data_IF_230034332144
#
_entry.id   IF_230034332144
#
_cell.length_a   1.000
_cell.length_b   1.000
_cell.length_c   1.000
_cell.angle_alpha   90.00
_cell.angle_beta   90.00
_cell.angle_gamma   90.00
#
_symmetry.space_group_name_H-M   'P 1'
#
loop_
_entity.id
_entity.type
_entity.pdbx_description
1 polymer ?
#
# COMPACT_ATOMS: atom_id res chain seq x y z
N UNK A 1 0.80 13.16 11.70
CA UNK A 1 1.24 11.91 12.53
C UNK A 1 -0.13 11.75 13.28
N UNK A 2 -0.91 12.64 13.68
CA UNK A 2 -2.22 12.40 14.10
C UNK A 2 -2.86 11.23 13.16
N UNK A 3 -2.84 11.28 12.20
CA UNK A 3 -3.96 10.33 11.44
C UNK A 3 -2.97 8.97 11.02
N UNK A 4 -1.50 8.90 11.61
CA UNK A 4 -1.25 7.51 11.62
C UNK A 4 -1.56 6.89 13.49
N UNK A 5 -1.84 7.82 13.77
CA UNK A 5 -2.73 7.05 15.48
C UNK A 5 -4.02 6.43 15.10
N UNK A 6 -4.73 7.25 14.67
CA UNK A 6 -6.33 6.38 13.50
C UNK A 6 -6.55 5.34 13.30
N UNK A 7 -5.45 5.24 12.64
CA UNK A 7 -6.04 3.70 12.05
C UNK A 7 -5.83 2.43 13.44
N UNK A 8 -4.58 2.12 13.57
CA UNK A 8 -4.30 1.38 14.63
C UNK A 8 -5.47 1.71 15.90
N UNK A 9 -5.37 2.82 16.41
CA UNK A 9 -7.03 3.19 16.92
C UNK A 9 -8.41 2.59 17.12
N UNK A 10 -8.67 2.75 16.12
CA UNK A 10 -9.79 2.00 15.56
C UNK A 10 -9.90 0.42 15.43
N UNK A 11 -8.86 -0.33 14.68
CA UNK A 11 -8.95 -0.90 14.60
C UNK A 11 -8.37 -2.19 16.23
N UNK A 12 -8.05 -1.71 16.86
CA UNK A 12 -8.14 -2.15 18.64
C UNK A 12 -9.38 -1.92 19.38
N UNK A 13 -9.80 -0.45 19.14
CA UNK A 13 -11.61 -0.10 19.67
C UNK A 13 -12.76 -1.11 19.43
N UNK A 14 -12.32 -1.78 17.51
CA UNK A 14 -12.71 -2.58 17.20
C UNK A 14 -12.85 -3.86 18.76
N UNK A 15 -11.41 -4.44 18.12
CA UNK A 15 -11.50 -5.76 18.92
C UNK A 15 -11.88 -6.17 20.20
N UNK A 16 -11.49 -4.69 21.15
CA UNK A 16 -12.02 -4.78 22.37
C UNK A 16 -13.78 -5.08 22.96
N UNK A 17 -14.51 -3.87 21.91
CA UNK A 17 -15.87 -3.75 21.98
C UNK A 17 -16.29 -4.82 21.57
N UNK A 18 -16.02 -5.42 20.51
CA UNK A 18 -16.80 -6.98 20.20
C UNK A 18 -15.90 -7.86 20.37
N UNK A 19 -16.40 -8.71 21.36
CA UNK A 19 -15.52 -10.03 22.16
C UNK A 19 -16.31 -10.95 21.27
N UNK A 20 -17.31 -11.45 21.05
CA UNK A 20 -17.78 -12.37 20.22
C UNK A 20 -17.29 -12.22 18.48
N UNK A 21 -16.96 -13.50 18.80
CA UNK A 21 -16.22 -13.64 17.31
C UNK A 21 -16.56 -13.34 15.76
N UNK A 22 -17.96 -13.99 15.89
CA UNK A 22 -19.09 -13.20 14.99
C UNK A 22 -19.46 -11.98 14.37
N UNK A 23 -19.55 -11.27 15.94
CA UNK A 23 -19.94 -10.12 15.89
C UNK A 23 -18.36 -9.28 15.26
N UNK A 24 -17.53 -9.62 15.63
CA UNK A 24 -15.93 -8.99 15.63
C UNK A 24 -15.56 -9.19 14.23
N UNK A 25 -15.76 -10.64 13.24
CA UNK A 25 -15.69 -10.62 12.31
C UNK A 25 -16.69 -9.74 11.23
N UNK A 26 -18.05 -9.40 11.48
CA UNK A 26 -19.09 -8.98 10.87
C UNK A 26 -18.27 -7.05 10.88
N UNK A 27 -17.90 -6.66 12.09
CA UNK A 27 -17.35 -5.46 12.34
C UNK A 27 -16.41 -5.48 11.31
N UNK A 28 -15.23 -6.17 11.13
CA UNK A 28 -13.82 -6.05 10.62
C UNK A 28 -14.55 -6.17 9.10
N UNK A 29 -15.67 -6.71 8.52
CA UNK A 29 -16.13 -6.67 7.55
C UNK A 29 -16.48 -5.63 7.09
N UNK A 30 -17.35 -4.75 7.82
CA UNK A 30 -18.38 -3.51 8.05
C UNK A 30 -16.75 -2.42 7.40
N UNK A 31 -15.62 -2.80 8.53
CA UNK A 31 -14.42 -1.90 8.14
C UNK A 31 -14.08 -1.92 6.21
N UNK A 32 -13.41 -3.71 5.91
CA UNK A 32 -13.50 -3.80 4.60
C UNK A 32 -14.08 -2.89 3.74
N UNK A 33 -15.44 -2.95 4.05
CA UNK A 33 -16.43 -2.19 2.73
C UNK A 33 -16.25 -0.83 2.87
N UNK A 34 -16.06 -0.38 3.70
CA UNK A 34 -15.84 0.85 4.42
C UNK A 34 -14.47 1.71 3.56
N UNK A 35 -13.39 0.44 3.68
CA UNK A 35 -11.87 1.12 3.16
C UNK A 35 -12.03 1.03 1.86
N UNK A 36 -13.11 -0.24 1.23
CA UNK A 36 -12.98 -0.29 -0.54
C UNK A 36 -14.13 0.59 -1.00
N UNK A 37 -14.83 1.22 -0.39
CA UNK A 37 -15.91 2.52 -0.90
C UNK A 37 -15.00 3.80 -0.73
N UNK A 38 -14.49 3.47 0.68
CA UNK A 38 -13.97 4.98 0.67
C UNK A 38 -12.73 5.55 -0.40
N UNK A 39 -12.23 4.36 -1.12
CA UNK A 39 -11.59 4.49 -2.22
C UNK A 39 -12.13 5.13 -3.69
N UNK A 40 -13.12 4.61 -3.62
CA UNK A 40 -14.09 4.81 -4.49
C UNK A 40 -14.62 6.46 -4.72
N UNK A 41 -15.15 6.73 -3.78
CA UNK A 41 -16.04 7.78 -3.20
C UNK A 41 -14.57 8.78 -3.26
N UNK A 42 -13.09 8.59 -2.31
CA UNK A 42 -12.14 9.42 -2.59
C UNK A 42 -11.95 10.09 -3.66
N UNK A 43 -11.53 9.02 -5.06
CA UNK A 43 -11.18 9.25 -6.11
C UNK A 43 -12.40 10.55 -6.91
N UNK A 44 -13.61 10.15 -7.09
CA UNK A 44 -14.72 11.02 -7.36
C UNK A 44 -14.49 11.96 -6.63
N UNK A 45 -14.31 12.17 -5.25
CA UNK A 45 -14.79 13.27 -4.72
C UNK A 45 -13.67 14.14 -4.90
N UNK A 46 -12.71 13.59 -4.35
CA UNK A 46 -11.17 14.42 -5.00
C UNK A 46 -11.09 15.21 -6.02
N UNK A 47 -11.20 14.16 -7.39
CA UNK A 47 -11.32 14.58 -9.05
C UNK A 47 -12.78 16.01 -8.83
N UNK A 48 -13.94 15.69 -8.13
CA UNK A 48 -14.58 17.33 -7.75
C UNK A 48 -14.55 18.13 -7.49
N UNK A 49 -13.64 17.84 -6.03
CA UNK A 49 -13.22 19.24 -5.52
C UNK A 49 -12.44 19.99 -6.06
N UNK A 50 -11.43 18.90 -6.98
CA UNK A 50 -10.25 19.57 -7.91
C UNK A 50 -10.30 19.83 -8.91
N UNK A 51 -11.56 19.80 -9.47
CA UNK A 51 -12.16 20.23 -10.92
C UNK A 51 -13.18 21.78 -10.32
N UNK A 52 -13.92 21.51 -9.71
CA UNK A 52 -15.20 22.64 -9.10
C UNK A 52 -14.46 23.73 -8.34
N UNK A 53 -13.46 23.25 -7.38
CA UNK A 53 -13.39 24.04 -6.25
C UNK A 53 -11.72 24.40 -6.41
N UNK A 54 -11.05 23.69 -5.76
CA UNK A 54 -9.48 23.83 -5.87
C UNK A 54 -9.08 22.22 -5.27
N UNK A 55 -7.88 22.02 -5.82
CA UNK A 55 -7.53 20.69 -5.04
C UNK A 55 -6.96 21.07 -3.59
N UNK A 56 -6.79 22.23 -3.17
CA UNK A 56 -6.54 22.49 -1.25
C UNK A 56 -7.73 21.73 -0.67
N UNK A 57 -8.71 21.81 -1.06
CA UNK A 57 -10.23 21.10 -0.56
C UNK A 57 -10.12 19.61 -0.50
N UNK A 58 -9.63 19.14 -1.33
CA UNK A 58 -9.01 17.78 -1.15
C UNK A 58 -8.10 17.53 0.36
N UNK A 59 -7.55 18.17 0.77
CA UNK A 59 -7.29 18.33 2.29
C UNK A 59 -8.16 18.98 2.86
N UNK A 60 -8.63 19.76 2.75
CA UNK A 60 -9.79 20.57 3.79
C UNK A 60 -11.02 20.00 4.11
N UNK A 61 -11.40 18.88 3.22
CA UNK A 61 -12.55 18.39 3.31
C UNK A 61 -12.65 17.03 4.65
N UNK A 62 -10.99 16.62 4.74
CA UNK A 62 -11.11 15.92 6.25
C UNK A 62 -11.19 16.43 7.25
N UNK A 63 -10.93 17.68 7.24
CA UNK A 63 -11.26 19.01 8.66
C UNK A 63 -12.22 18.69 9.23
N UNK A 64 -13.42 18.42 8.63
CA UNK A 64 -15.34 18.50 9.04
C UNK A 64 -15.49 16.78 9.16
N UNK A 65 -14.80 15.93 8.54
CA UNK A 65 -15.30 14.23 8.39
C UNK A 65 -14.27 14.08 9.90
N UNK A 66 -13.00 14.52 10.03
CA UNK A 66 -12.44 14.83 11.51
C UNK A 66 -13.20 14.99 12.53
N UNK A 67 -13.54 16.39 12.56
CA UNK A 67 -14.70 17.38 13.57
C UNK A 67 -16.00 16.30 14.04
N UNK A 68 -16.43 15.76 13.02
CA UNK A 68 -18.11 14.74 13.15
C UNK A 68 -16.84 13.23 13.82
N UNK A 69 -16.01 12.85 13.31
CA UNK A 69 -15.44 11.38 13.74
C UNK A 69 -15.45 11.58 15.42
N UNK A 70 -14.87 12.52 16.10
CA UNK A 70 -14.01 13.07 16.87
C UNK A 70 -15.32 13.52 17.50
N UNK A 71 -16.29 14.21 17.53
CA UNK A 71 -17.89 14.25 17.91
C UNK A 71 -18.57 12.54 18.49
N UNK A 72 -18.31 11.82 17.52
CA UNK A 72 -19.68 10.58 17.73
C UNK A 72 -17.97 9.46 18.30
N UNK A 73 -17.01 9.64 18.35
CA UNK A 73 -16.39 8.77 19.26
C UNK A 73 -16.30 9.27 20.82
N UNK A 74 -16.30 11.08 20.87
CA UNK A 74 -16.22 11.53 22.23
C UNK A 74 -18.01 10.48 23.28
N UNK A 75 -19.00 10.53 22.05
CA UNK A 75 -20.27 9.93 22.40
C UNK A 75 -20.57 8.65 22.56
N UNK A 76 -19.80 7.67 21.60
CA UNK A 76 -19.97 6.60 21.80
C UNK A 76 -19.25 5.47 22.03
N UNK A 77 -17.78 6.29 22.24
CA UNK A 77 -16.69 5.18 22.15
C UNK A 77 -16.38 5.40 24.11
N UNK A 78 -16.69 4.11 24.55
CA UNK A 78 -16.34 4.39 26.41
C UNK A 78 -14.89 4.12 26.34
N UNK A 79 -14.48 4.60 27.25
CA UNK A 79 -12.93 4.66 27.82
C UNK A 79 -12.45 3.11 27.96
N UNK A 80 -11.38 2.40 27.29
CA UNK A 80 -10.47 1.52 27.41
C UNK A 80 -8.90 1.66 28.05
N UNK A 81 -8.98 1.59 29.36
CA UNK A 81 -7.49 1.28 29.76
C UNK A 81 -6.63 -0.23 29.38
N UNK A 82 -5.61 -0.43 28.77
CA UNK A 82 -4.80 -1.63 29.07
C UNK A 82 -4.64 -1.66 30.21
N UNK A 83 -5.00 -2.56 31.14
CA UNK A 83 -3.70 -3.15 32.68
C UNK A 83 -2.74 -3.95 31.93
N UNK A 84 -1.52 -3.34 32.11
CA UNK A 84 -0.09 -3.63 31.68
C UNK A 84 0.74 -2.55 31.95
N UNK A 85 2.15 -2.78 32.22
CA UNK A 85 3.28 -1.64 32.35
C UNK A 85 3.37 -1.32 30.59
N UNK A 86 2.70 0.28 31.43
CA UNK A 86 3.03 1.18 30.09
C UNK A 86 4.18 1.83 29.59
N UNK A 87 5.29 1.11 29.85
CA UNK A 87 6.46 1.71 29.67
C UNK A 87 6.82 1.89 27.79
N UNK A 88 6.57 3.17 27.58
CA UNK A 88 7.08 2.97 25.69
C UNK A 88 8.55 3.10 25.41
N UNK A 89 8.76 2.71 24.72
CA UNK A 89 10.14 2.36 24.04
C UNK A 89 10.42 4.15 23.30
N UNK A 90 10.84 4.73 23.99
CA UNK A 90 11.00 5.76 23.48
C UNK A 90 12.14 6.17 22.46
N UNK A 91 13.06 5.63 22.46
CA UNK A 91 14.61 5.50 21.86
C UNK A 91 13.84 4.55 20.70
N UNK A 92 13.34 3.61 20.56
CA UNK A 92 13.06 2.74 19.50
C UNK A 92 11.93 4.04 18.72
N UNK A 93 11.18 4.63 19.37
CA UNK A 93 10.44 5.25 18.58
C UNK A 93 10.79 6.40 17.86
N UNK A 94 12.06 6.73 18.41
CA UNK A 94 13.09 7.82 17.91
C UNK A 94 13.91 7.53 16.67
N UNK A 95 14.49 6.02 16.99
CA UNK A 95 15.64 5.78 16.10
C UNK A 95 14.51 5.49 14.63
N UNK A 96 13.58 4.62 14.89
CA UNK A 96 12.46 3.87 13.86
C UNK A 96 12.29 5.04 13.57
N UNK A 97 11.30 6.55 13.52
CA UNK A 97 10.99 7.31 13.00
C UNK A 97 11.70 8.11 11.99
N UNK A 98 13.14 8.34 12.54
CA UNK A 98 13.91 9.50 12.18
C UNK A 98 14.63 8.34 11.19
N UNK A 99 15.05 7.03 11.33
CA UNK A 99 15.75 5.93 9.96
C UNK A 99 14.27 5.89 9.39
N UNK A 100 13.44 6.17 9.32
CA UNK A 100 12.29 5.91 7.88
C UNK A 100 11.80 7.23 7.38
N UNK A 101 11.84 7.99 8.20
CA UNK A 101 12.02 9.24 7.69
C UNK A 101 13.26 10.09 6.69
N UNK A 102 14.40 9.43 7.52
CA UNK A 102 15.65 9.75 6.55
C UNK A 102 15.88 8.58 5.44
N UNK A 103 15.29 7.47 4.94
CA UNK A 103 14.95 6.50 4.08
C UNK A 103 13.89 6.79 3.01
N UNK A 104 12.56 7.73 3.19
CA UNK A 104 12.00 8.18 2.45
C UNK A 104 12.59 9.55 1.72
N UNK A 105 12.91 10.41 2.62
CA UNK A 105 13.41 11.64 2.16
C UNK A 105 14.64 11.23 1.14
N UNK A 106 15.62 10.32 1.84
CA UNK A 106 16.82 10.09 0.69
C UNK A 106 16.39 9.97 -0.77
N UNK A 107 15.52 8.55 -0.35
CA UNK A 107 15.22 8.30 -1.72
C UNK A 107 13.89 9.35 -2.53
N UNK A 108 13.45 10.84 -1.83
CA UNK A 108 12.93 12.13 -2.67
C UNK A 108 14.08 13.12 -3.03
N UNK A 109 15.08 12.68 -2.61
CA UNK A 109 16.44 13.47 -3.14
C UNK A 109 16.89 13.08 -4.27
N UNK A 110 17.06 11.82 -4.17
CA UNK A 110 17.53 10.85 -5.21
C UNK A 110 16.51 10.68 -6.67
N UNK A 111 15.39 11.25 -6.73
CA UNK A 111 14.29 11.20 -7.63
C UNK A 111 14.67 12.84 -8.03
N UNK A 112 15.34 13.73 -7.00
CA UNK A 112 15.25 15.45 -7.57
C UNK A 112 16.82 15.72 -8.14
N UNK A 113 17.70 15.06 -6.95
CA UNK A 113 18.79 15.35 -7.31
C UNK A 113 20.08 14.04 -7.54
N UNK A 114 19.51 13.48 -7.89
CA UNK A 114 20.14 12.23 -8.50
C UNK A 114 21.08 11.20 -7.59
N UNK A 115 21.38 10.43 -7.58
CA UNK A 115 21.78 9.05 -6.53
C UNK A 115 23.22 9.45 -6.12
N UNK A 116 23.90 10.05 -6.71
CA UNK A 116 25.47 10.64 -6.48
C UNK A 116 25.57 11.61 -5.50
N UNK A 117 24.14 12.56 -5.22
CA UNK A 117 24.40 13.90 -4.64
C UNK A 117 24.53 13.28 -2.89
N UNK A 118 25.53 14.28 -2.26
CA UNK A 118 26.14 14.19 -0.60
C UNK A 118 24.97 14.54 -0.13
N UNK A 119 23.82 14.87 -0.39
CA UNK A 119 22.38 14.74 0.54
C UNK A 119 21.33 13.16 0.22
N UNK A 120 21.60 12.93 -0.76
CA UNK A 120 20.93 11.64 -1.40
C UNK A 120 22.09 10.57 -0.11
N UNK A 121 23.08 10.33 -0.69
CA UNK A 121 23.70 9.10 0.22
C UNK A 121 24.42 9.71 1.70
N UNK A 122 23.97 11.10 2.22
CA UNK A 122 23.98 11.74 3.71
C UNK A 122 22.43 10.74 4.43
N UNK A 123 21.44 10.81 3.67
CA UNK A 123 20.05 10.26 4.00
C UNK A 123 19.94 8.44 4.04
N UNK A 124 20.60 8.14 3.07
CA UNK A 124 20.42 7.03 3.01
C UNK A 124 21.18 6.32 3.45
N UNK A 125 22.20 6.40 4.10
CA UNK A 125 23.47 6.19 4.85
C UNK A 125 23.01 6.55 6.31
N UNK A 126 22.18 7.78 7.01
CA UNK A 126 21.41 8.09 8.38
C UNK A 126 20.15 6.84 8.28
N UNK A 127 19.61 6.63 7.27
CA UNK A 127 18.67 5.66 7.33
C UNK A 127 19.10 3.71 7.44
N UNK A 128 20.32 3.68 7.11
CA UNK A 128 21.01 2.35 7.43
C UNK A 128 21.46 2.21 9.19
N UNK A 129 22.09 3.31 9.37
CA UNK A 129 22.78 3.56 10.57
C UNK A 129 21.56 3.51 11.45
N UNK A 130 20.39 4.49 11.81
CA UNK A 130 19.57 4.84 12.71
C UNK A 130 18.68 3.75 12.55
N UNK A 131 18.27 2.92 11.66
CA UNK A 131 17.76 0.96 11.66
C UNK A 131 18.36 0.14 11.76
N UNK A 132 19.43 0.28 11.82
CA UNK A 132 20.67 -0.60 12.28
C UNK A 132 20.98 -0.44 14.15
N UNK A 133 20.87 0.47 14.39
CA UNK A 133 20.38 1.04 15.87
C UNK A 133 18.46 0.61 16.30
N UNK A 134 17.89 1.16 16.10
CA UNK A 134 16.93 0.46 15.96
C UNK A 134 16.57 -0.65 16.44
N UNK A 135 16.98 -1.70 15.37
CA UNK A 135 16.67 -3.19 15.73
C UNK A 135 18.06 -3.53 16.97
N UNK A 136 18.82 -2.68 17.39
CA UNK A 136 20.18 -3.31 18.53
C UNK A 136 19.17 -3.09 19.58
N UNK A 137 18.17 -1.65 19.47
CA UNK A 137 17.64 -1.60 20.64
C UNK A 137 16.70 -2.51 21.10
N UNK A 138 15.62 -2.69 20.12
CA UNK A 138 14.48 -3.93 19.67
C UNK A 138 15.22 -4.85 20.93
N UNK A 139 16.53 -5.51 20.41
CA UNK A 139 16.71 -6.66 21.00
C UNK A 139 16.82 -6.57 22.41
N UNK A 140 17.17 -5.11 22.85
CA UNK A 140 17.72 -5.21 24.70
C UNK A 140 16.21 -4.66 25.70
N UNK A 141 15.50 -4.04 24.86
CA UNK A 141 14.42 -3.44 25.78
C UNK A 141 13.45 -4.41 25.95
N UNK A 142 13.07 -4.28 27.37
CA UNK A 142 12.14 -5.35 28.02
C UNK A 142 10.63 -5.46 27.09
N UNK A 143 10.13 -4.17 26.72
CA UNK A 143 9.04 -3.74 26.15
C UNK A 143 9.22 -3.43 24.94
N UNK A 144 9.72 -3.99 24.10
CA UNK A 144 10.40 -3.20 22.39
C UNK A 144 9.09 -2.72 21.47
N UNK A 145 8.91 -2.07 21.07
CA UNK A 145 8.27 -1.23 19.95
C UNK A 145 7.75 -2.34 18.78
N UNK A 146 8.55 -3.20 18.66
CA UNK A 146 8.42 -4.17 17.72
C UNK A 146 9.51 -5.43 17.89
N UNK A 147 8.58 -6.46 18.71
CA UNK A 147 9.09 -7.75 18.92
C UNK A 147 9.76 -8.13 17.87
N UNK A 148 10.90 -8.87 17.88
CA UNK A 148 11.58 -9.18 16.53
C UNK A 148 10.68 -10.71 15.96
N UNK A 149 10.43 -11.21 17.04
CA UNK A 149 9.71 -12.70 16.80
C UNK A 149 8.74 -12.30 16.07
N UNK A 150 7.77 -11.22 16.10
CA UNK A 150 6.68 -10.98 14.57
C UNK A 150 7.13 -11.10 13.44
N UNK A 151 8.12 -10.40 13.76
CA UNK A 151 8.83 -9.53 12.24
C UNK A 151 9.96 -10.86 11.19
N UNK A 152 10.28 -11.58 12.36
CA UNK A 152 11.23 -12.94 11.89
C UNK A 152 10.18 -14.53 11.41
N UNK A 153 9.34 -14.01 12.36
CA UNK A 153 8.92 -16.02 11.30
C UNK A 153 8.26 -15.29 10.05
N UNK A 154 8.49 -16.48 9.09
CA UNK A 154 8.89 -16.95 7.87
C UNK A 154 7.67 -16.18 6.81
N UNK A 155 6.25 -16.78 7.51
CA UNK A 155 4.67 -16.09 7.04
C UNK A 155 5.00 -15.13 6.92
N UNK A 156 5.16 -14.20 8.44
CA UNK A 156 4.59 -12.80 8.33
C UNK A 156 5.76 -12.12 7.75
N UNK A 157 7.03 -12.31 7.76
CA UNK A 157 8.03 -11.52 7.30
C UNK A 157 7.93 -11.75 5.35
N UNK A 158 7.95 -12.81 4.83
CA UNK A 158 7.24 -13.04 3.79
C UNK A 158 5.88 -11.84 3.42
N UNK A 159 4.99 -11.92 4.09
CA UNK A 159 3.65 -11.28 4.18
C UNK A 159 4.47 -9.69 4.47
N UNK A 160 4.91 -8.73 5.00
CA UNK A 160 6.04 -7.70 5.13
C UNK A 160 6.46 -7.31 3.83
N UNK A 161 7.30 -8.30 3.12
CA UNK A 161 7.84 -8.11 1.96
C UNK A 161 6.89 -8.30 0.50
N UNK A 162 5.64 -8.87 0.97
CA UNK A 162 4.55 -8.48 -0.25
C UNK A 162 4.04 -7.61 0.01
N UNK A 163 3.58 -7.22 1.29
CA UNK A 163 3.05 -5.51 1.36
C UNK A 163 4.05 -4.56 0.80
N UNK A 164 5.39 -4.52 0.80
CA UNK A 164 6.07 -3.75 0.47
C UNK A 164 6.33 -3.29 -1.22
N UNK A 165 5.91 -4.71 -1.88
CA UNK A 165 6.07 -4.91 -3.51
C UNK A 165 4.77 -4.51 -3.88
N UNK A 166 3.90 -4.73 -3.19
CA UNK A 166 2.31 -4.38 -3.41
C UNK A 166 2.07 -3.01 -3.71
N UNK A 167 3.00 -2.34 -2.30
CA UNK A 167 2.80 -0.75 -1.80
C UNK A 167 3.60 -0.34 -3.40
N UNK A 168 4.97 -0.56 -3.95
CA UNK A 168 5.05 0.06 -5.04
C UNK A 168 4.36 -0.18 -6.09
N UNK A 169 4.22 -1.18 -6.36
CA UNK A 169 3.20 -1.25 -7.47
C UNK A 169 1.99 -0.27 -7.79
N UNK A 170 1.18 -0.71 -6.40
CA UNK A 170 -0.28 0.39 -6.26
C UNK A 170 0.39 2.17 -6.49
N UNK A 171 1.09 2.43 -6.08
CA UNK A 171 1.36 3.78 -6.04
C UNK A 171 1.85 3.92 -7.11
N UNK A 172 2.72 3.47 -7.81
CA UNK A 172 3.18 3.48 -9.19
C UNK A 172 2.30 3.60 -10.16
N UNK A 173 1.44 2.47 -10.42
CA UNK A 173 0.27 3.15 -11.07
C UNK A 173 -0.90 3.73 -11.20
N UNK A 174 -1.11 4.29 -9.91
CA UNK A 174 -1.55 5.72 -9.52
C UNK A 174 -1.05 6.59 -10.04
N UNK A 175 0.10 7.16 -9.59
CA UNK A 175 0.94 8.27 -10.32
C UNK A 175 1.11 8.58 -11.74
N UNK A 176 1.53 6.80 -11.96
CA UNK A 176 2.09 7.46 -13.48
C UNK A 176 0.92 6.90 -15.03
N UNK A 177 -0.46 6.80 -14.24
CA UNK A 177 -1.59 5.78 -14.79
C UNK A 177 -2.57 7.44 -14.77
N UNK A 178 -2.02 7.99 -13.34
CA UNK A 178 -3.30 9.31 -13.62
C UNK A 178 -2.59 10.44 -14.21
N UNK A 179 -1.76 10.60 -14.35
CA UNK A 179 -0.56 11.80 -14.90
C UNK A 179 -0.64 11.44 -16.58
N UNK A 180 -1.00 10.15 -16.84
CA UNK A 180 -0.98 9.57 -18.28
C UNK A 180 -2.03 10.05 -18.82
N UNK A 181 -3.73 9.99 -18.02
CA UNK A 181 -5.11 10.23 -17.64
C UNK A 181 -5.12 11.33 -18.09
N UNK A 182 -4.61 12.58 -17.12
CA UNK A 182 -4.58 13.76 -16.82
C UNK A 182 -3.92 14.45 -18.56
N UNK A 183 -2.67 14.44 -18.23
CA UNK A 183 -1.48 14.95 -18.79
C UNK A 183 -1.18 14.71 -20.35
N UNK A 184 -1.18 13.53 -20.61
CA UNK A 184 -1.43 12.67 -22.04
C UNK A 184 -2.72 12.75 -22.56
N UNK A 185 -3.64 12.14 -22.23
CA UNK A 185 -5.69 11.83 -22.63
C UNK A 185 -5.94 13.22 -22.59
N UNK A 186 -5.77 14.69 -21.82
CA UNK A 186 -6.71 15.66 -21.30
C UNK A 186 -7.60 15.37 -20.64
N UNK A 187 -7.53 14.48 -19.93
CA UNK A 187 -8.91 14.08 -18.74
C UNK A 187 -9.16 15.16 -17.60
N UNK A 188 -10.33 15.69 -17.29
CA UNK A 188 -10.25 16.24 -16.75
C UNK A 188 -9.77 15.58 -14.99
N UNK A 189 -9.67 16.46 -14.07
CA UNK A 189 -9.61 15.53 -12.60
C UNK A 189 -10.66 14.41 -11.83
N UNK A 190 -12.21 15.12 -12.28
CA UNK A 190 -13.25 14.34 -12.15
C UNK A 190 -13.17 13.21 -13.18
N UNK A 191 -13.12 13.47 -14.52
CA UNK A 191 -13.07 12.42 -15.24
C UNK A 191 -11.85 11.18 -14.90
N UNK A 192 -10.73 11.75 -14.85
CA UNK A 192 -9.52 10.79 -14.33
C UNK A 192 -9.95 9.91 -13.16
N UNK A 193 -10.90 10.66 -12.32
CA UNK A 193 -11.53 9.80 -11.29
C UNK A 193 -12.17 8.78 -11.06
N UNK A 194 -13.44 8.97 -12.53
CA UNK A 194 -13.92 7.64 -13.11
C UNK A 194 -13.38 6.91 -13.60
N UNK A 195 -12.41 6.91 -14.01
CA UNK A 195 -11.27 6.36 -14.75
C UNK A 195 -10.56 5.54 -14.01
N UNK A 196 -10.71 5.40 -12.51
CA UNK A 196 -9.98 4.55 -12.00
C UNK A 196 -10.77 3.87 -11.08
N UNK A 197 -12.30 3.79 -11.28
CA UNK A 197 -13.66 2.83 -11.02
C UNK A 197 -13.50 1.44 -11.69
N UNK A 198 -13.02 1.07 -12.68
CA UNK A 198 -12.69 -0.08 -13.09
C UNK A 198 -11.99 -0.69 -12.05
N UNK A 199 -10.70 -0.11 -11.91
CA UNK A 199 -9.98 -1.07 -10.93
C UNK A 199 -10.82 -1.00 -9.50
N UNK A 200 -11.42 -0.14 -9.05
CA UNK A 200 -12.09 -0.48 -7.35
C UNK A 200 -13.22 -0.89 -7.35
N UNK A 201 -14.23 -1.16 -8.65
CA UNK A 201 -15.36 -2.07 -8.51
C UNK A 201 -14.46 -3.53 -8.65
N UNK A 202 -13.27 -3.85 -9.88
CA UNK A 202 -12.58 -5.13 -9.33
C UNK A 202 -12.20 -4.75 -8.05
N UNK A 203 -11.85 -4.71 -7.79
CA UNK A 203 -11.18 -5.16 -6.12
C UNK A 203 -12.46 -5.27 -5.25
N UNK A 204 -13.38 -4.49 -5.37
CA UNK A 204 -14.62 -4.97 -4.40
C UNK A 204 -15.45 -6.57 -5.00
N UNK A 205 -15.26 -6.78 -6.16
CA UNK A 205 -15.81 -7.93 -6.57
C UNK A 205 -14.71 -9.03 -6.03
N UNK A 206 -13.28 -9.22 -6.43
CA UNK A 206 -12.76 -9.96 -6.50
C UNK A 206 -12.71 -10.23 -5.03
N UNK A 207 -12.25 -9.46 -3.71
CA UNK A 207 -12.16 -9.54 -2.68
C UNK A 207 -13.20 -10.28 -1.83
N UNK A 208 -14.14 -10.25 -2.27
CA UNK A 208 -15.70 -11.08 -2.17
C UNK A 208 -15.40 -12.52 -2.41
N UNK A 209 -14.48 -12.55 -3.70
CA UNK A 209 -14.08 -13.72 -4.34
C UNK A 209 -12.99 -14.32 -3.37
N UNK A 210 -12.04 -14.16 -3.01
CA UNK A 210 -10.14 -14.32 -2.30
C UNK A 210 -10.71 -14.08 -1.01
N UNK A 211 -11.95 -14.13 -0.17
CA UNK A 211 -12.35 -13.86 1.14
C UNK A 211 -12.84 -15.65 1.31
N UNK A 212 -13.79 -15.90 0.07
CA UNK A 212 -14.58 -17.42 0.54
C UNK A 212 -13.34 -18.54 -0.26
N UNK A 213 -12.57 -17.79 -1.21
CA UNK A 213 -11.17 -19.16 -1.83
C UNK A 213 -10.94 -19.03 -0.30
N UNK A 214 -9.91 -17.93 0.42
CA UNK A 214 -8.72 -18.09 1.31
C UNK A 214 -9.13 -19.54 2.56
N UNK A 215 -10.09 -19.78 3.13
CA UNK A 215 -10.61 -20.99 4.12
C UNK A 215 -10.24 -22.22 3.17
N UNK A 216 -10.71 -22.31 2.02
CA UNK A 216 -10.54 -23.54 1.11
C UNK A 216 -8.91 -23.75 0.38
N UNK A 217 -8.21 -23.41 -0.01
CA UNK A 217 -7.31 -23.29 -0.80
C UNK A 217 -5.86 -22.91 0.15
N UNK A 218 -5.98 -21.84 1.03
CA UNK A 218 -5.00 -21.33 2.10
C UNK A 218 -4.24 -20.02 0.88
N UNK A 219 -3.54 -19.39 1.65
CA UNK A 219 -3.32 -18.13 1.63
C UNK A 219 -2.05 -17.79 0.01
N UNK A 220 -0.99 -19.25 -0.28
CA UNK A 220 -0.37 -18.87 -1.01
C UNK A 220 -0.87 -19.25 -2.44
N UNK A 221 -1.79 -20.19 -2.78
CA UNK A 221 -2.13 -20.38 -3.90
C UNK A 221 -3.37 -19.07 -4.52
N UNK A 222 -3.60 -18.12 -3.46
CA UNK A 222 -4.08 -17.04 -4.18
C UNK A 222 -3.49 -15.95 -4.33
N UNK A 223 -2.26 -15.56 -3.06
CA UNK A 223 -1.35 -14.85 -3.28
C UNK A 223 -0.61 -14.85 -4.12
N UNK A 224 -0.18 -15.82 -4.74
CA UNK A 224 1.25 -15.83 -5.68
C UNK A 224 0.73 -15.55 -7.50
N UNK A 225 -0.44 -16.29 -7.55
CA UNK A 225 -1.00 -16.08 -8.82
C UNK A 225 -1.65 -14.41 -8.97
N UNK A 226 -2.31 -13.93 -7.82
CA UNK A 226 -2.40 -12.77 -7.07
C UNK A 226 -1.64 -11.30 -8.09
N UNK A 227 -0.66 -11.97 -7.39
CA UNK A 227 0.86 -10.71 -8.09
C UNK A 227 0.98 -10.88 -9.33
N UNK A 228 1.03 -11.98 -10.09
CA UNK A 228 1.24 -12.46 -11.17
C UNK A 228 0.33 -11.75 -12.03
N UNK A 229 -0.83 -11.75 -11.77
CA UNK A 229 -2.11 -11.15 -12.24
C UNK A 229 -1.74 -9.55 -12.52
N UNK A 230 -1.89 -9.09 -11.24
CA UNK A 230 -1.47 -7.67 -10.61
C UNK A 230 -0.24 -7.16 -12.14
N UNK A 231 1.12 -8.62 -12.02
CA UNK A 231 1.95 -7.65 -12.67
C UNK A 231 1.62 -8.06 -14.45
N UNK A 232 0.77 -8.65 -15.31
CA UNK A 232 0.10 -8.90 -16.12
C UNK A 232 -0.50 -7.64 -16.69
N UNK A 233 -1.66 -7.20 -15.60
CA UNK A 233 -1.92 -5.99 -15.90
C UNK A 233 -1.18 -4.67 -16.02
N UNK A 234 -0.17 -4.98 -15.14
CA UNK A 234 1.13 -3.49 -15.49
C UNK A 234 1.77 -4.16 -16.74
N UNK A 235 1.61 -4.97 -16.91
CA UNK A 235 2.53 -5.39 -18.43
C UNK A 235 1.51 -4.76 -19.41
N UNK A 236 0.34 -4.94 -19.34
CA UNK A 236 -0.58 -4.69 -20.40
C UNK A 236 -0.62 -3.12 -21.00
N UNK A 237 -0.78 -2.11 -19.67
CA UNK A 237 -0.98 -0.68 -19.56
C UNK A 237 0.64 -0.34 -20.37
N UNK A 238 2.25 -1.29 -20.51
CA UNK A 238 3.07 -1.17 -21.53
C UNK A 238 2.68 -1.09 -22.69
N UNK A 239 1.63 -0.78 -22.96
CA UNK A 239 1.48 -0.86 -24.49
C UNK A 239 0.28 0.61 -24.57
N UNK A 240 -0.01 1.65 -23.89
CA UNK A 240 -0.32 2.63 -24.07
C UNK A 240 0.43 3.59 -25.12
N UNK A 241 -0.40 4.21 -25.63
CA UNK A 241 0.30 5.55 -26.95
C UNK A 241 -0.12 6.63 -26.51
N UNK A 242 0.20 7.94 -27.27
CA UNK A 242 -1.17 8.82 -26.87
C UNK A 242 -2.14 9.20 -27.25
N UNK A 243 -2.19 8.15 -28.27
CA UNK A 243 -3.45 8.05 -29.01
C UNK A 243 -4.58 6.69 -28.78
N UNK A 244 -3.97 5.96 -27.75
CA UNK A 244 -4.57 4.90 -27.57
C UNK A 244 -6.30 5.13 -26.78
N UNK A 245 -6.97 4.18 -26.94
CA UNK A 245 -8.23 4.19 -26.53
C UNK A 245 -8.18 4.20 -25.00
N UNK A 246 -9.07 4.52 -24.14
CA UNK A 246 -8.96 4.52 -22.92
C UNK A 246 -9.55 2.88 -22.73
N UNK A 247 -10.68 2.65 -23.28
CA UNK A 247 -11.48 1.56 -23.12
C UNK A 247 -11.10 -0.03 -23.35
N UNK A 248 -10.17 0.44 -24.25
CA UNK A 248 -9.37 -0.91 -25.17
C UNK A 248 -8.42 -1.00 -24.62
N UNK A 249 -7.87 -0.62 -23.73
CA UNK A 249 -6.20 -0.49 -23.26
C UNK A 249 -6.02 -0.57 -21.94
N UNK A 250 -7.12 0.46 -21.21
CA UNK A 250 -6.57 0.91 -19.95
C UNK A 250 -7.52 -0.64 -19.23
N UNK A 251 -8.91 -0.24 -19.43
CA UNK A 251 -9.65 -0.72 -18.54
C UNK A 251 -9.51 -2.21 -18.23
N UNK A 252 -9.37 -3.11 -19.56
CA UNK A 252 -8.72 -4.65 -19.24
C UNK A 252 -8.01 -4.54 -18.40
N UNK A 253 -6.65 -3.59 -18.21
CA UNK A 253 -5.55 -3.34 -17.66
C UNK A 253 -5.54 -3.37 -16.04
N UNK A 254 -6.87 -2.73 -16.17
CA UNK A 254 -7.03 -2.27 -14.22
C UNK A 254 -7.94 -3.24 -14.12
N UNK A 255 -8.53 -4.03 -14.70
CA UNK A 255 -9.18 -4.81 -14.45
C UNK A 255 -8.86 -6.35 -14.06
N UNK A 256 -8.13 -6.63 -14.88
CA UNK A 256 -6.57 -7.96 -14.45
C UNK A 256 -5.90 -7.88 -13.29
N UNK A 257 -5.32 -5.95 -12.93
CA UNK A 257 -4.50 -5.78 -12.07
C UNK A 257 -5.40 -5.92 -10.63
N UNK A 258 -6.54 -5.14 -11.11
CA UNK A 258 -7.58 -5.07 -9.76
C UNK A 258 -7.89 -6.97 -9.78
N UNK A 259 -8.08 -7.44 -10.27
CA UNK A 259 -8.20 -9.01 -9.89
C UNK A 259 -7.42 -9.59 -9.09
N UNK A 260 -5.62 -9.00 -9.48
CA UNK A 260 -4.70 -9.91 -8.81
C UNK A 260 -4.31 -9.38 -7.63
N UNK A 261 -4.83 -7.79 -7.62
CA UNK A 261 -4.37 -6.94 -5.85
C UNK A 261 -5.26 -7.46 -4.70
N UNK A 262 -6.86 -8.08 -5.36
CA UNK A 262 -7.66 -8.46 -4.39
C UNK A 262 -7.20 -9.78 -3.70
N UNK A 263 -6.52 -11.07 -4.72
CA UNK A 263 -6.39 -12.11 -4.59
C UNK A 263 -5.09 -11.89 -3.51
N UNK A 264 -4.29 -10.64 -3.89
CA UNK A 264 -2.98 -10.53 -2.19
C UNK A 264 -3.87 -9.65 -1.36
N UNK A 265 -4.48 -8.88 -1.17
CA UNK A 265 -4.59 -8.05 0.31
C UNK A 265 -5.17 -8.66 1.00
N UNK A 266 -6.21 -9.67 1.03
CA UNK A 266 -7.13 -10.74 1.97
C UNK A 266 -5.63 -11.66 2.44
N UNK A 267 -5.54 -12.38 1.60
CA UNK A 267 -5.10 -13.92 2.30
C UNK A 267 -3.55 -12.73 2.73
N UNK A 268 -2.74 -11.62 2.34
CA UNK A 268 -1.97 -11.17 2.92
C UNK A 268 -2.14 -10.40 4.26
N UNK A 269 -3.04 -10.02 4.39
CA UNK A 269 -3.15 -9.69 5.97
C UNK A 269 -3.75 -10.33 6.66
N UNK A 270 -5.10 -11.45 6.38
CA UNK A 270 -4.88 -13.03 7.39
C UNK A 270 -3.12 -13.59 7.52
N UNK A 271 -2.37 -13.82 6.72
CA UNK A 271 -1.14 -14.37 7.20
C UNK A 271 -0.40 -13.18 7.91
N UNK A 272 -0.06 -12.13 7.58
CA UNK A 272 0.52 -10.96 8.80
C UNK A 272 -0.01 -11.08 10.46
N UNK A 273 -1.29 -11.68 10.55
CA UNK A 273 -1.98 -11.65 11.55
C UNK A 273 -2.05 -13.22 11.97
N UNK A 274 -1.85 -14.21 11.19
CA UNK A 274 -1.66 -15.73 11.77
C UNK A 274 -0.97 -15.98 13.19
N UNK A 275 -1.16 -16.48 14.00
CA UNK A 275 -1.17 -17.01 14.97
C UNK A 275 -0.03 -16.14 15.99
N UNK A 276 -0.23 -14.80 16.07
CA UNK A 276 -0.22 -13.56 16.43
C UNK A 276 -1.22 -13.43 18.37
N UNK A 277 -0.42 -13.04 18.70
CA UNK A 277 -0.79 -12.83 20.29
C UNK A 277 -1.85 -11.76 20.34
N UNK A 278 -2.73 -11.70 21.40
CA UNK A 278 -3.93 -10.50 21.26
C UNK A 278 -3.28 -8.81 21.10
N UNK A 279 -1.77 -9.03 21.96
CA UNK A 279 -0.57 -7.89 22.25
C UNK A 279 0.02 -7.71 21.11
N UNK A 280 0.24 -8.71 20.47
CA UNK A 280 1.71 -8.01 19.54
C UNK A 280 0.68 -8.01 18.33
N UNK A 281 -0.84 -7.86 17.82
CA UNK A 281 -1.76 -7.84 16.86
C UNK A 281 -1.78 -6.29 16.14
N UNK A 282 -1.65 -5.52 16.95
CA UNK A 282 -0.84 -3.70 16.42
C UNK A 282 0.08 -3.62 16.15
N UNK A 283 1.03 -4.35 16.56
CA UNK A 283 2.31 -4.26 16.26
C UNK A 283 2.17 -5.08 14.73
N UNK A 284 1.80 -5.86 14.50
CA UNK A 284 1.61 -7.03 13.02
C UNK A 284 1.21 -6.22 11.99
N UNK A 285 -0.22 -5.33 12.40
CA UNK A 285 -0.59 -4.53 11.43
C UNK A 285 -0.07 -2.92 11.60
N UNK A 286 0.74 -2.75 12.43
CA UNK A 286 1.37 -1.44 11.52
C UNK A 286 2.41 -1.73 10.93
N UNK A 287 3.03 -3.14 10.72
CA UNK A 287 4.32 -3.63 10.20
C UNK A 287 3.89 -3.72 9.11
N UNK A 288 2.23 -4.48 8.98
CA UNK A 288 1.96 -4.40 7.24
C UNK A 288 1.98 -2.86 6.33
N UNK A 289 1.26 -2.34 7.36
CA UNK A 289 0.86 -0.76 7.00
C UNK A 289 2.22 -0.23 6.57
N UNK A 290 3.04 -0.30 7.23
CA UNK A 290 4.68 0.70 7.23
C UNK A 290 4.94 -0.26 6.31
N UNK A 291 5.17 -1.36 6.00
CA UNK A 291 5.94 -1.96 4.89
C UNK A 291 5.64 -1.32 3.28
N UNK A 292 4.12 -1.48 3.19
CA UNK A 292 3.00 -0.72 2.11
C UNK A 292 3.48 0.62 2.22
N UNK A 293 3.47 1.79 2.79
CA UNK A 293 3.75 2.71 2.48
C UNK A 293 5.50 2.83 2.23
N UNK A 294 6.20 2.30 3.43
CA UNK A 294 7.38 2.10 2.74
C UNK A 294 8.15 2.17 1.15
N UNK A 295 6.88 0.98 0.98
CA UNK A 295 7.34 0.44 -0.46
C UNK A 295 6.75 1.03 -1.59
N UNK A 296 5.71 2.03 -1.08
CA UNK A 296 5.20 2.66 -2.30
C UNK A 296 5.91 3.92 -2.09
N UNK A 297 6.24 4.61 -0.72
CA UNK A 297 7.40 5.55 -1.11
C UNK A 297 9.32 5.70 -1.85
N UNK A 298 9.74 4.11 -1.36
CA UNK A 298 10.95 3.60 -2.28
C UNK A 298 10.30 3.51 -4.12
N UNK A 299 9.52 2.59 -4.13
CA UNK A 299 8.80 2.33 -5.95
C UNK A 299 8.56 3.79 -6.44
N UNK A 300 7.68 4.32 -6.01
CA UNK A 300 7.34 5.77 -6.42
C UNK A 300 9.08 6.25 -6.74
N UNK A 301 9.72 6.84 -6.08
CA UNK A 301 10.83 7.34 -6.27
C UNK A 301 11.94 6.77 -6.99
N UNK A 302 12.13 5.11 -6.71
CA UNK A 302 12.79 4.63 -7.94
C UNK A 302 12.22 4.82 -8.99
N UNK A 303 10.76 4.38 -9.45
CA UNK A 303 10.09 4.66 -11.08
C UNK A 303 10.42 5.86 -11.51
N UNK A 304 10.53 6.88 -10.97
CA UNK A 304 9.66 8.00 -11.04
C UNK A 304 11.44 8.58 -11.47
N UNK A 305 12.73 8.01 -11.34
CA UNK A 305 14.01 8.08 -11.64
C UNK A 305 14.03 7.70 -13.05
N UNK A 306 13.26 6.45 -13.02
CA UNK A 306 13.53 5.55 -14.09
C UNK A 306 12.40 6.01 -15.46
N UNK A 307 11.62 6.66 -15.07
CA UNK A 307 10.64 7.37 -15.89
C UNK A 307 11.32 8.81 -16.02
N UNK A 308 11.61 9.86 -15.85
CA UNK A 308 12.42 10.40 -16.42
C UNK A 308 13.80 10.61 -16.65
N UNK A 309 14.43 9.36 -16.73
CA UNK A 309 15.81 9.32 -17.35
C UNK A 309 14.95 8.16 -19.02
N UNK A 310 13.94 7.58 -18.69
CA UNK A 310 13.55 7.44 -19.99
C UNK A 310 12.99 8.26 -20.84
N UNK A 311 12.58 9.03 -20.19
CA UNK A 311 11.36 10.18 -20.86
C UNK A 311 12.65 11.31 -21.81
N UNK A 312 13.66 11.65 -21.36
CA UNK A 312 14.62 12.17 -21.63
C UNK A 312 15.59 11.75 -22.44
N UNK A 313 15.87 10.69 -22.32
CA UNK A 313 16.73 9.59 -23.19
C UNK A 313 15.83 9.55 -24.63
N UNK A 314 14.28 9.13 -24.93
CA UNK A 314 13.22 9.20 -25.87
C UNK A 314 13.30 10.70 -26.45
N UNK A 315 13.31 11.57 -25.53
CA UNK A 315 12.83 13.10 -26.36
C UNK A 315 14.29 13.15 -27.05
N UNK A 316 15.08 13.02 -26.19
CA UNK A 316 17.01 13.60 -27.25
C UNK A 316 17.05 12.59 -28.50
N UNK A 317 16.24 11.10 -28.58
CA UNK A 317 16.61 10.26 -29.41
C UNK A 317 15.50 10.71 -30.54
N UNK A 318 14.79 11.23 -30.00
CA UNK A 318 13.72 11.66 -30.83
C UNK A 318 13.39 12.89 -31.33
N UNK A 319 13.95 13.49 -31.79
CA UNK A 319 13.83 15.69 -31.60
C UNK A 319 12.95 15.75 -32.66
N UNK A 320 13.35 14.86 -34.26
CA UNK A 320 13.02 15.03 -35.17
C UNK A 320 11.27 15.20 -35.23
N UNK A 321 10.52 14.63 -34.12
CA UNK A 321 9.17 14.73 -33.94
C UNK A 321 8.75 15.98 -33.46
N UNK A 322 9.47 17.10 -33.55
CA UNK A 322 8.83 18.36 -33.26
C UNK A 322 7.94 18.52 -31.92
N UNK A 323 7.17 19.80 -31.80
CA UNK A 323 6.37 19.48 -30.69
C UNK A 323 5.66 18.12 -29.93
N UNK A 324 5.32 17.44 -30.97
CA UNK A 324 5.17 16.03 -30.61
C UNK A 324 5.43 15.05 -30.15
N UNK A 325 7.31 15.59 -29.44
CA UNK A 325 7.70 14.69 -29.45
C UNK A 325 7.67 14.07 -27.71
N UNK A 326 7.34 15.46 -26.61
CA UNK A 326 6.92 15.52 -25.18
C UNK A 326 5.52 14.21 -25.04
N UNK A 327 4.55 14.49 -25.39
CA UNK A 327 3.39 13.58 -25.37
C UNK A 327 4.16 12.17 -25.40
N UNK A 328 5.07 11.85 -26.76
CA UNK A 328 5.53 10.40 -26.62
C UNK A 328 6.34 9.91 -25.95
N UNK A 329 7.14 11.01 -25.46
CA UNK A 329 8.46 10.56 -24.20
C UNK A 329 8.45 10.38 -22.67
N UNK A 330 6.95 11.48 -22.44
CA UNK A 330 6.25 11.37 -21.29
C UNK A 330 5.67 9.84 -21.05
N UNK A 331 4.78 9.57 -22.53
CA UNK A 331 3.96 7.86 -22.12
C UNK A 331 5.13 6.85 -22.27
N UNK A 332 6.57 6.89 -23.13
CA UNK A 332 7.50 5.99 -23.01
C UNK A 332 7.94 5.78 -21.85
N UNK A 333 8.45 6.83 -20.92
CA UNK A 333 8.75 7.08 -19.30
C UNK A 333 8.12 6.49 -18.71
N UNK A 334 6.53 6.46 -18.83
CA UNK A 334 5.39 6.15 -18.03
C UNK A 334 5.49 4.48 -18.29
N UNK A 335 5.64 4.15 -19.28
CA UNK A 335 5.26 2.21 -20.01
C UNK A 335 6.99 1.58 -19.57
N UNK A 336 8.03 2.33 -19.18
CA UNK A 336 9.06 1.90 -18.25
C UNK A 336 9.05 1.65 -17.23
N UNK A 337 8.42 2.63 -16.47
CA UNK A 337 8.15 2.56 -15.12
C UNK A 337 6.61 1.28 -14.80
N UNK A 338 5.96 1.62 -15.92
CA UNK A 338 5.36 0.25 -15.37
C UNK A 338 5.69 -1.65 -15.66
N UNK A 339 6.80 -1.86 -16.83
CA UNK A 339 7.71 -2.93 -17.34
C UNK A 339 8.55 -3.01 -15.86
N UNK A 340 9.86 -2.19 -15.03
CA UNK A 340 9.69 -1.99 -13.88
C UNK A 340 8.80 -2.58 -12.74
N UNK A 341 7.82 -1.73 -12.55
CA UNK A 341 6.57 -2.34 -11.68
C UNK A 341 5.93 -3.91 -11.85
N UNK A 342 6.07 -3.86 -12.91
CA UNK A 342 5.37 -5.55 -13.50
C UNK A 342 6.59 -6.73 -12.95
N UNK A 343 8.03 -6.41 -13.45
CA UNK A 343 8.87 -7.00 -12.68
C UNK A 343 9.07 -7.53 -11.23
N UNK A 344 8.67 -5.92 -10.64
CA UNK A 344 9.07 -5.95 -9.02
C UNK A 344 7.73 -6.83 -8.30
N UNK A 345 6.77 -7.00 -9.30
CA UNK A 345 5.49 -7.25 -8.79
C UNK A 345 5.66 -9.03 -8.85
N UNK A 346 6.71 -9.62 -9.97
CA UNK A 346 6.74 -11.26 -10.18
C UNK A 346 8.00 -11.20 -9.46
N UNK A 347 8.86 -10.11 -9.29
CA UNK A 347 9.98 -11.09 -7.74
C UNK A 347 9.24 -11.26 -6.49
N UNK A 348 8.18 -10.46 -6.25
CA UNK A 348 7.43 -10.19 -5.08
C UNK A 348 6.56 -11.69 -4.81
N UNK A 349 6.29 -12.00 -6.50
CA UNK A 349 5.00 -13.36 -6.42
C UNK A 349 5.99 -14.75 -6.06
N UNK A 350 7.32 -14.56 -6.36
CA UNK A 350 8.90 -15.66 -6.10
C UNK A 350 9.34 -15.76 -4.88
N UNK A 351 9.01 -13.99 -4.62
CA UNK A 351 9.38 -13.99 -2.86
C UNK A 351 8.26 -15.18 -2.16
N UNK A 352 6.75 -14.29 -2.10
CA UNK A 352 5.88 -14.81 -1.42
C UNK A 352 5.82 -16.51 -1.91
N UNK A 353 6.51 -17.30 -2.95
CA UNK A 353 6.06 -18.38 -3.77
C UNK A 353 7.13 -19.61 -1.93
N UNK A 354 8.21 -18.81 -1.98
CA UNK A 354 9.10 -19.38 -0.53
C UNK A 354 9.16 -19.18 0.49
N UNK A 355 8.40 -17.74 1.16
CA UNK A 355 8.02 -17.46 1.82
C UNK A 355 6.73 -18.18 2.77
N UNK A 356 5.76 -18.15 2.21
CA UNK A 356 4.71 -18.26 2.42
C UNK A 356 4.63 -19.93 2.19
N UNK A 357 4.30 -20.24 3.74
CA UNK A 357 3.99 -21.74 4.19
C UNK A 357 3.06 -22.41 4.59
N UNK A 358 2.38 -21.12 5.13
CA UNK A 358 0.66 -21.41 6.03
C UNK A 358 -0.59 -22.16 5.09
N UNK A 359 -0.68 -23.54 5.00
CA UNK A 359 -1.92 -24.44 4.75
C UNK A 359 -3.30 -23.76 5.13
N UNK A 360 -4.00 -24.44 4.59
CA UNK A 360 -5.26 -24.10 4.76
C UNK A 360 -5.92 -24.41 6.08
N UNK A 361 -5.31 -25.41 6.82
CA UNK A 361 -5.69 -26.21 8.30
C UNK A 361 -5.13 -25.63 9.11
N UNK A 362 -3.85 -24.79 9.25
CA UNK A 362 -3.70 -23.69 10.00
C UNK A 362 -4.49 -22.63 10.23
N UNK A 363 -5.37 -21.85 9.26
CA UNK A 363 -6.13 -21.04 9.85
C UNK A 363 -7.46 -21.61 10.20
N UNK A 364 -8.23 -22.94 9.77
CA UNK A 364 -8.99 -23.37 10.56
C UNK A 364 -8.70 -23.56 11.74
N UNK A 365 -7.79 -23.91 12.10
CA UNK A 365 -7.20 -24.21 14.08
C UNK A 365 -7.26 -22.53 14.88
N UNK A 366 -7.17 -21.89 13.91
CA UNK A 366 -6.99 -20.81 14.93
C UNK A 366 -8.36 -20.02 14.77
N UNK A 367 -9.12 -20.39 14.19
CA UNK A 367 -10.70 -20.11 14.81
C UNK A 367 -11.54 -20.99 15.89
N UNK A 368 -10.66 -22.25 15.88
CA UNK A 368 -11.04 -23.33 16.57
C UNK A 368 -10.56 -23.50 17.89
N UNK A 369 -9.29 -22.94 17.99
CA UNK A 369 -8.85 -22.60 19.55
C UNK A 369 -9.24 -21.55 20.20
N UNK A 370 -9.74 -20.48 19.64
CA UNK A 370 -10.28 -19.37 20.18
C UNK A 370 -11.85 -20.26 21.21
N UNK A 371 -12.22 -21.15 20.98
CA UNK A 371 -13.52 -21.31 21.38
C UNK A 371 -13.24 -22.38 23.23
N UNK A 372 -11.96 -22.50 23.63
CA UNK A 372 -11.80 -22.87 24.79
C UNK A 372 -10.91 -22.21 26.30
#
# INVERSE_FOLDING_TARGET
>A
VFAALLAPAALSIISVTFTVPAERAKAFGVIGAISGGGAAIGLILGGALTEYASWRWCLGVNTPIAIGAAILAIKFVHESKAQGDNTYDIPGVITATAGLFSLTYGFHEAATKGWSSSLTIGFLVSAVFLLVIFVAIEKRVANPLMPLRVVTERNRGGSYLGSLVVGAGLFSMFLFLGLYLQVILGFSPLKSGFAFLPFTFGIIIFAGIASQLLPKVGPKPLMVPGLIFAGIGLLLLTRITPDTSYLTHVVPSLLIMSSGMALVFIPLTSTSLHAVSNHDTGVASAMLNTSQQVGGSLGTALLNTVAATATTTFAAANSQLGEKVMPFAMTHGFTVAFKFSAALLFVGAVVLFFFINIGKESLVETEGASFH
#
